data_IF_382251275489
#
_entry.id   IF_382251275489
#
_cell.length_a   1.000
_cell.length_b   1.000
_cell.length_c   1.000
_cell.angle_alpha   90.00
_cell.angle_beta   90.00
_cell.angle_gamma   90.00
#
_symmetry.space_group_name_H-M   'P 1'
#
loop_
_entity.id
_entity.type
_entity.pdbx_description
1 polymer ?
#
# COMPACT_ATOMS: atom_id res chain seq x y z
N UNK A 1 -25.64 -42.21 -8.93
CA UNK A 1 -26.04 -40.95 -9.28
C UNK A 1 -25.28 -39.85 -9.01
N UNK A 2 -24.12 -39.59 -10.09
CA UNK A 2 -23.34 -38.35 -10.47
C UNK A 2 -23.52 -37.04 -10.94
N UNK A 3 -23.94 -36.36 -10.46
CA UNK A 3 -23.62 -34.57 -10.90
C UNK A 3 -22.43 -34.85 -11.98
N UNK A 4 -23.41 -35.04 -13.29
CA UNK A 4 -22.52 -33.68 -14.17
C UNK A 4 -22.85 -32.39 -13.73
N UNK A 5 -21.77 -32.22 -13.19
CA UNK A 5 -21.21 -30.19 -12.57
C UNK A 5 -20.62 -29.75 -13.92
N UNK A 6 -21.52 -29.37 -14.87
CA UNK A 6 -21.55 -28.43 -15.95
C UNK A 6 -20.09 -27.05 -16.28
N UNK A 7 -19.01 -27.69 -16.11
CA UNK A 7 -17.80 -26.93 -16.16
C UNK A 7 -18.30 -25.53 -17.21
N UNK A 8 -18.91 -24.82 -17.35
CA UNK A 8 -19.27 -23.55 -18.16
C UNK A 8 -17.59 -22.89 -18.57
N UNK A 9 -17.31 -23.49 -19.55
CA UNK A 9 -15.82 -22.88 -19.71
C UNK A 9 -15.53 -21.56 -20.01
N UNK A 10 -15.43 -20.80 -18.61
CA UNK A 10 -15.31 -19.47 -18.96
C UNK A 10 -14.29 -18.95 -20.72
N UNK A 11 -15.28 -18.27 -21.18
CA UNK A 11 -14.97 -17.83 -22.86
C UNK A 11 -13.19 -17.18 -22.86
N UNK A 12 -13.33 -16.56 -21.73
CA UNK A 12 -11.91 -15.60 -21.82
C UNK A 12 -11.16 -16.21 -20.20
N UNK A 13 -9.37 -15.83 -20.50
CA UNK A 13 -9.21 -15.78 -19.27
C UNK A 13 -7.96 -14.74 -19.17
N UNK A 14 -8.78 -13.69 -18.42
CA UNK A 14 -7.65 -12.08 -18.56
C UNK A 14 -6.42 -12.81 -17.27
N UNK A 15 -5.13 -12.30 -17.36
CA UNK A 15 -4.18 -12.14 -17.22
C UNK A 15 -4.34 -11.40 -15.73
N UNK A 16 -4.31 -11.81 -14.58
CA UNK A 16 -4.82 -11.73 -13.40
C UNK A 16 -3.23 -10.44 -12.85
N UNK A 17 -4.77 -9.19 -12.44
CA UNK A 17 -3.78 -8.46 -11.98
C UNK A 17 -2.85 -8.39 -10.80
N UNK A 18 -1.71 -7.62 -11.22
CA UNK A 18 -0.76 -6.85 -10.22
C UNK A 18 -1.34 -7.43 -8.88
N UNK A 19 -2.52 -6.34 -8.24
CA UNK A 19 -3.19 -6.02 -6.95
C UNK A 19 -3.96 -7.45 -6.36
N UNK A 20 -4.26 -8.62 -7.84
CA UNK A 20 -4.63 -9.96 -7.25
C UNK A 20 -3.69 -10.61 -6.49
N UNK A 21 -2.17 -10.26 -7.00
CA UNK A 21 -1.10 -11.37 -6.54
C UNK A 21 -0.19 -10.59 -5.09
N UNK A 22 -1.47 -9.61 -4.70
CA UNK A 22 -0.82 -9.10 -3.07
C UNK A 22 -0.94 -10.10 -2.47
N UNK A 23 -2.06 -10.64 -2.05
CA UNK A 23 -2.66 -11.33 -1.08
C UNK A 23 -1.86 -12.98 -0.90
N UNK A 24 -0.73 -13.24 -1.90
CA UNK A 24 -0.10 -14.27 -1.93
C UNK A 24 1.38 -14.09 -2.04
N UNK A 25 1.56 -13.33 -2.74
CA UNK A 25 3.46 -12.80 -2.73
C UNK A 25 3.80 -10.92 -3.26
N UNK A 26 3.89 -10.30 -1.49
CA UNK A 26 3.50 -9.26 -1.54
C UNK A 26 4.95 -8.67 -2.03
N UNK A 27 5.96 -9.30 -1.44
CA UNK A 27 7.57 -9.11 -2.16
C UNK A 27 7.44 -8.94 -3.79
N UNK A 28 7.05 -9.96 -4.35
CA UNK A 28 6.83 -9.63 -6.10
C UNK A 28 5.52 -8.37 -6.23
N UNK A 29 5.32 -8.02 -5.73
CA UNK A 29 4.18 -7.00 -6.26
C UNK A 29 4.96 -5.43 -5.89
N UNK A 30 5.44 -5.59 -4.88
CA UNK A 30 6.07 -4.66 -4.53
C UNK A 30 7.49 -3.87 -5.51
N UNK A 31 8.10 -5.63 -5.32
CA UNK A 31 9.33 -5.53 -6.93
C UNK A 31 8.87 -5.04 -8.22
N UNK A 32 7.57 -5.66 -8.55
CA UNK A 32 6.98 -5.46 -10.02
C UNK A 32 6.21 -3.68 -9.91
N UNK A 33 6.14 -3.33 -8.88
CA UNK A 33 5.80 -2.06 -8.94
C UNK A 33 7.08 -0.62 -8.98
N UNK A 34 7.96 -1.10 -8.16
CA UNK A 34 9.23 -0.55 -8.50
C UNK A 34 10.13 -0.54 -9.40
N UNK A 35 9.71 -1.89 -10.53
CA UNK A 35 10.15 -1.62 -11.88
C UNK A 35 9.73 -0.97 -13.14
N UNK A 36 8.28 -0.66 -12.66
CA UNK A 36 7.67 0.41 -13.51
C UNK A 36 7.67 1.63 -13.42
N UNK A 37 8.26 2.19 -12.18
CA UNK A 37 7.95 3.24 -11.31
C UNK A 37 9.18 3.61 -10.71
N UNK A 38 10.28 4.74 -10.87
CA UNK A 38 11.05 5.15 -10.00
C UNK A 38 10.52 6.02 -8.76
N UNK A 39 11.40 5.61 -7.12
CA UNK A 39 10.70 5.77 -6.61
C UNK A 39 11.17 7.40 -6.17
N UNK A 40 11.87 7.84 -6.77
CA UNK A 40 12.08 9.19 -6.78
C UNK A 40 10.86 10.14 -7.00
N UNK A 41 10.74 9.42 -8.50
CA UNK A 41 9.30 10.26 -9.40
C UNK A 41 8.25 9.96 -8.66
N UNK A 42 7.51 8.61 -7.57
CA UNK A 42 6.87 8.67 -7.18
C UNK A 42 6.48 9.60 -6.32
N UNK A 43 7.61 9.56 -5.23
CA UNK A 43 7.49 10.41 -3.86
C UNK A 43 8.28 12.11 -4.00
N UNK A 44 8.77 12.47 -5.08
CA UNK A 44 8.89 13.77 -5.52
C UNK A 44 8.08 14.56 -6.56
N UNK A 45 7.63 13.97 -7.38
CA UNK A 45 7.02 14.37 -8.57
C UNK A 45 5.20 13.78 -8.54
N UNK A 46 4.81 13.00 -8.39
CA UNK A 46 3.78 12.22 -8.69
C UNK A 46 2.81 12.17 -8.00
N UNK A 47 3.23 11.72 -6.39
CA UNK A 47 2.73 12.39 -5.01
C UNK A 47 2.13 13.58 -4.73
N UNK A 48 3.00 14.52 -4.54
CA UNK A 48 3.06 15.80 -4.38
C UNK A 48 2.13 16.36 -5.60
N UNK A 49 2.42 16.35 -6.46
CA UNK A 49 1.04 17.00 -7.73
C UNK A 49 -0.36 16.25 -7.64
N UNK A 50 -0.18 15.15 -7.01
CA UNK A 50 -1.75 14.29 -6.85
C UNK A 50 -2.29 14.58 -5.74
N UNK A 51 -1.22 15.25 -4.62
CA UNK A 51 -1.79 16.15 -3.30
C UNK A 51 -2.20 17.38 -3.50
N UNK A 52 -1.67 18.08 -4.20
CA UNK A 52 -2.04 19.74 -4.70
C UNK A 52 -3.07 19.64 -5.53
N UNK A 53 -3.33 18.89 -6.47
CA UNK A 53 -4.20 18.63 -7.13
C UNK A 53 -5.90 18.66 -6.41
N UNK A 54 -5.59 17.35 -5.54
CA UNK A 54 -6.83 16.98 -4.81
C UNK A 54 -6.85 18.29 -3.66
N UNK A 55 -6.06 19.01 -2.96
CA UNK A 55 -6.66 19.68 -2.05
C UNK A 55 -6.96 20.81 -2.86
N UNK A 56 -6.88 21.72 -4.22
CA UNK A 56 -6.97 22.61 -4.74
C UNK A 56 -8.49 21.93 -5.10
N UNK A 57 -9.32 20.75 -5.50
CA UNK A 57 -10.38 20.97 -6.14
C UNK A 57 -11.67 21.10 -4.93
N UNK A 58 -12.19 22.28 -5.29
CA UNK A 58 -13.03 23.06 -4.26
C UNK A 58 -14.38 22.09 -4.59
N UNK A 59 -14.79 21.40 -5.28
CA UNK A 59 -16.13 20.53 -5.27
C UNK A 59 -15.77 18.91 -4.62
N UNK A 60 -14.45 18.31 -4.83
CA UNK A 60 -14.33 16.69 -3.43
C UNK A 60 -14.33 16.77 -2.87
N UNK A 61 -14.17 15.65 -1.66
CA UNK A 61 -14.93 15.43 -0.32
C UNK A 61 -13.46 16.28 0.09
N UNK A 62 -12.23 17.23 -0.09
CA UNK A 62 -11.38 17.56 0.55
C UNK A 62 -11.56 19.43 0.71
N UNK A 63 -12.70 19.35 0.17
CA UNK A 63 -13.43 21.12 0.53
C UNK A 63 -12.99 21.94 1.55
N UNK A 64 -13.34 21.03 2.42
CA UNK A 64 -12.82 21.41 4.23
C UNK A 64 -11.83 21.42 4.59
N UNK A 65 -11.58 22.33 5.43
CA UNK A 65 -10.32 22.29 6.00
C UNK A 65 -9.85 21.19 7.09
N UNK A 66 -10.44 20.61 7.55
CA UNK A 66 -10.62 19.40 8.58
C UNK A 66 -10.29 18.15 7.73
N UNK A 67 -11.03 18.33 6.49
CA UNK A 67 -10.88 16.94 5.52
C UNK A 67 -9.06 17.09 4.76
N UNK A 68 -8.71 18.34 4.92
CA UNK A 68 -7.70 19.00 3.82
C UNK A 68 -6.56 18.35 5.28
N UNK A 69 -6.67 18.58 6.75
CA UNK A 69 -5.82 18.34 7.07
C UNK A 69 -5.51 16.98 8.04
N UNK A 70 -6.73 15.82 7.42
CA UNK A 70 -6.82 14.14 7.17
C UNK A 70 -5.65 14.10 5.89
N UNK A 71 -6.10 14.26 5.17
CA UNK A 71 -5.09 13.58 3.73
C UNK A 71 -3.87 14.38 4.09
N UNK A 72 -3.49 15.68 4.43
CA UNK A 72 -2.37 15.38 4.66
C UNK A 72 -1.66 14.62 5.56
N UNK A 73 -2.07 14.21 6.69
CA UNK A 73 -1.83 13.68 7.97
C UNK A 73 -1.51 11.98 7.32
N UNK A 74 -2.84 11.62 6.71
CA UNK A 74 -2.88 10.61 5.32
C UNK A 74 -1.51 10.23 4.91
N UNK A 75 -1.41 11.48 3.69
CA UNK A 75 -0.36 11.75 2.85
C UNK A 75 1.68 11.52 3.86
N UNK A 76 1.63 12.38 4.67
CA UNK A 76 3.02 11.96 5.35
C UNK A 76 3.40 10.61 5.71
N UNK A 77 2.12 9.69 5.85
CA UNK A 77 2.06 8.22 6.44
C UNK A 77 2.54 7.69 5.11
N UNK A 78 2.05 7.73 4.14
CA UNK A 78 1.72 7.29 2.87
C UNK A 78 2.95 6.95 2.47
N UNK A 79 3.71 8.46 2.59
CA UNK A 79 5.19 8.72 1.77
C UNK A 79 6.29 7.92 2.81
N UNK A 80 6.30 7.74 4.13
CA UNK A 80 6.94 6.87 4.90
C UNK A 80 6.46 5.58 4.42
N UNK A 81 5.55 4.78 4.13
CA UNK A 81 5.18 3.91 3.78
C UNK A 81 5.71 3.48 2.51
N UNK A 82 5.70 4.28 1.34
CA UNK A 82 6.04 3.81 -0.25
C UNK A 82 7.61 3.77 0.17
N UNK A 83 8.49 4.86 0.97
CA UNK A 83 10.32 4.26 1.05
C UNK A 83 10.51 2.96 1.50
N UNK A 84 9.52 2.70 3.32
CA UNK A 84 9.93 1.17 3.55
C UNK A 84 9.82 0.83 2.71
N UNK A 85 8.48 0.76 2.05
CA UNK A 85 8.61 -0.73 0.94
C UNK A 85 9.72 -0.93 -0.17
N UNK A 86 10.10 0.58 -0.67
CA UNK A 86 11.33 0.55 -1.56
C UNK A 86 12.52 -0.05 -0.87
N UNK A 87 12.49 -0.14 0.33
CA UNK A 87 13.77 -0.77 0.80
C UNK A 87 13.85 -1.95 1.14
N UNK A 88 12.70 -2.54 0.51
CA UNK A 88 12.15 -4.15 1.06
C UNK A 88 12.22 -4.61 -0.33
N UNK A 89 12.32 -3.55 -1.18
CA UNK A 89 11.78 -4.27 -2.82
C UNK A 89 13.73 -4.67 -3.86
N UNK A 90 14.54 -4.94 -2.83
CA UNK A 90 15.80 -5.53 -2.98
C UNK A 90 16.42 -4.34 -4.19
N UNK A 91 15.85 -3.85 -4.82
CA UNK A 91 15.98 -2.73 -6.02
C UNK A 91 16.93 -1.21 -5.29
N UNK A 92 17.60 -1.82 -4.65
CA UNK A 92 18.24 -0.61 -3.70
C UNK A 92 19.47 0.12 -4.43
N UNK A 93 18.99 0.31 -6.07
CA UNK A 93 19.89 1.65 -6.52
C UNK A 93 19.44 2.53 -6.65
N UNK A 94 20.44 3.23 -5.73
CA UNK A 94 20.47 4.96 -5.82
C UNK A 94 19.67 6.19 -5.43
N UNK A 95 18.60 5.44 -5.09
CA UNK A 95 17.90 6.60 -4.30
C UNK A 95 18.00 6.66 -2.93
N UNK A 96 17.67 7.36 -1.60
CA UNK A 96 17.98 7.31 -0.68
C UNK A 96 16.74 8.40 0.00
N UNK A 97 15.86 7.12 0.84
CA UNK A 97 15.19 7.50 1.82
C UNK A 97 15.05 8.90 2.21
N UNK A 98 14.27 10.23 1.81
CA UNK A 98 13.72 11.40 2.73
C UNK A 98 13.54 11.66 3.41
N UNK A 99 12.28 10.65 3.72
CA UNK A 99 11.00 10.38 4.98
C UNK A 99 11.31 9.53 5.42
N UNK A 100 12.03 8.87 5.63
CA UNK A 100 12.28 8.12 6.71
C UNK A 100 13.52 8.47 7.71
N UNK A 101 13.43 8.63 9.19
CA UNK A 101 14.68 8.10 10.02
C UNK A 101 15.35 7.46 10.16
N UNK A 102 17.06 7.57 10.44
CA UNK A 102 17.62 6.47 10.36
C UNK A 102 17.41 5.02 10.79
N UNK A 103 16.59 5.60 12.08
CA UNK A 103 16.24 3.83 12.61
C UNK A 103 15.20 3.19 12.14
N UNK A 104 14.32 4.00 10.92
CA UNK A 104 13.12 3.12 10.27
C UNK A 104 13.66 2.71 9.07
N UNK A 105 14.94 3.38 8.22
CA UNK A 105 15.77 2.85 7.20
C UNK A 105 16.38 1.34 8.05
N UNK A 106 17.14 1.60 8.96
CA UNK A 106 16.77 0.50 9.73
C UNK A 106 16.41 -0.86 9.87
N UNK A 107 15.06 -0.35 10.07
CA UNK A 107 13.97 -1.03 10.54
C UNK A 107 12.70 -1.16 9.88
N UNK A 108 12.75 -0.95 8.38
CA UNK A 108 11.59 -1.14 7.35
C UNK A 108 10.40 -1.35 8.15
N UNK A 109 9.75 -2.63 8.58
CA UNK A 109 9.00 -3.52 9.14
C UNK A 109 8.42 -2.27 10.06
N UNK A 110 9.16 -1.54 11.04
CA UNK A 110 8.46 -0.78 12.21
C UNK A 110 7.62 0.00 11.26
N UNK A 111 8.12 0.53 10.09
CA UNK A 111 7.24 1.73 9.72
C UNK A 111 5.68 1.11 9.00
N UNK A 112 5.77 0.02 8.38
CA UNK A 112 4.67 -1.14 8.13
C UNK A 112 3.73 -1.01 9.02
N UNK A 113 4.41 -1.74 9.89
CA UNK A 113 3.53 -1.64 11.36
C UNK A 113 3.05 -0.46 12.22
N UNK A 114 3.62 0.29 11.99
CA UNK A 114 3.50 1.71 12.60
C UNK A 114 1.92 2.19 11.84
N UNK A 115 2.24 2.10 10.80
CA UNK A 115 1.29 2.36 9.35
C UNK A 115 -0.44 2.08 9.58
N UNK A 116 -0.38 0.60 9.82
CA UNK A 116 -1.57 -0.17 9.69
C UNK A 116 -2.33 -0.39 11.38
N UNK A 117 -1.22 0.05 12.61
CA UNK A 117 -1.75 0.46 13.80
C UNK A 117 -2.57 1.95 13.85
N UNK A 118 -2.34 2.16 13.12
CA UNK A 118 -2.48 4.10 13.11
C UNK A 118 -3.85 3.69 11.99
N UNK A 119 -4.13 3.08 10.69
CA UNK A 119 -4.95 3.18 9.57
C UNK A 119 -5.15 1.96 9.56
N UNK A 120 -6.57 1.43 9.56
CA UNK A 120 -7.31 -0.41 8.85
C UNK A 120 -7.02 -0.17 7.53
N UNK A 121 -7.11 -1.21 6.89
CA UNK A 121 -6.69 -1.56 5.55
C UNK A 121 -7.60 -0.78 4.70
N UNK A 122 -8.54 -0.74 5.46
CA UNK A 122 -10.38 -0.31 4.84
C UNK A 122 -10.72 1.18 5.14
N UNK A 123 -9.49 1.75 6.00
CA UNK A 123 -9.82 3.07 6.08
C UNK A 123 -8.55 3.48 4.93
N UNK A 124 -7.25 2.87 4.67
CA UNK A 124 -6.04 3.29 3.57
C UNK A 124 -6.98 3.22 2.09
N UNK A 125 -8.07 2.12 2.14
CA UNK A 125 -8.61 1.92 0.84
C UNK A 125 -9.54 2.84 0.65
N UNK A 126 -10.17 3.73 1.85
CA UNK A 126 -11.31 4.41 1.07
C UNK A 126 -10.60 5.81 0.89
N UNK A 127 -9.77 6.11 1.56
CA UNK A 127 -8.98 7.31 1.56
C UNK A 127 -8.39 7.54 0.37
N UNK A 128 -7.76 6.13 -0.09
CA UNK A 128 -7.18 6.21 -1.70
C UNK A 128 -7.66 6.04 -2.77
N UNK A 129 -8.82 5.86 -2.26
CA UNK A 129 -9.97 5.90 -3.58
C UNK A 129 -10.71 7.68 -3.40
N UNK A 130 -11.11 8.06 -2.43
CA UNK A 130 -11.32 9.51 -1.97
C UNK A 130 -10.63 10.69 -2.72
N UNK A 131 -8.78 10.07 -2.73
CA UNK A 131 -7.78 10.56 -2.93
C UNK A 131 -7.99 10.29 -4.49
N UNK A 132 -8.23 9.50 -5.22
CA UNK A 132 -8.56 9.54 -6.44
C UNK A 132 -9.40 10.52 -7.57
N UNK A 133 -10.58 9.97 -6.57
CA UNK A 133 -11.77 11.14 -6.91
C UNK A 133 -11.71 12.74 -6.90
N UNK A 134 -11.09 13.08 -5.95
CA UNK A 134 -10.13 14.59 -5.71
C UNK A 134 -9.49 14.51 -6.89
N UNK A 135 -8.26 13.50 -7.16
CA UNK A 135 -7.35 14.17 -8.42
C UNK A 135 -7.67 13.86 -9.30
N UNK A 136 -8.94 13.51 -10.23
CA UNK A 136 -9.42 13.25 -11.23
C UNK A 136 -10.64 13.92 -11.51
N UNK A 137 -11.28 14.87 -10.44
CA UNK A 137 -11.97 15.14 -10.52
C UNK A 137 -11.92 16.99 -10.46
N UNK A 138 -10.33 17.10 -10.42
CA UNK A 138 -10.13 18.39 -10.46
C UNK A 138 -10.35 19.53 -11.73
N UNK A 139 -11.07 20.61 -11.61
CA UNK A 139 -11.59 21.16 -12.70
C UNK A 139 -10.60 22.11 -12.66
N UNK A 140 -9.66 22.81 -12.34
CA UNK A 140 -8.07 23.13 -12.67
C UNK A 140 -6.88 22.92 -13.30
N UNK A 141 -6.10 23.84 -13.44
CA UNK A 141 -5.10 23.88 -13.91
C UNK A 141 -4.35 22.55 -13.19
N UNK A 142 -3.84 21.67 -13.52
CA UNK A 142 -2.78 20.38 -13.08
C UNK A 142 -1.34 21.04 -13.06
N UNK A 143 -0.46 21.16 -11.87
CA UNK A 143 0.80 21.16 -11.97
C UNK A 143 1.47 20.63 -12.72
N UNK A 144 2.72 21.31 -13.19
CA UNK A 144 4.00 20.22 -13.46
C UNK A 144 3.69 19.27 -14.77
N UNK A 145 2.38 19.40 -15.35
CA UNK A 145 2.60 18.64 -16.45
C UNK A 145 1.26 17.18 -15.86
N UNK A 146 1.11 17.20 -14.73
CA UNK A 146 0.31 16.21 -14.04
C UNK A 146 -0.57 16.57 -14.96
N UNK A 147 -1.68 14.95 -14.86
CA UNK A 147 -2.91 14.83 -15.46
C UNK A 147 -3.70 13.63 -14.83
N UNK A 148 -5.22 13.89 -15.00
CA UNK A 148 -6.39 12.42 -14.74
C UNK A 148 -5.77 11.31 -14.87
N UNK A 149 -4.64 11.30 -15.86
CA UNK A 149 -3.90 9.79 -16.11
C UNK A 149 -3.10 9.31 -15.46
N UNK A 150 -2.53 10.62 -15.25
CA UNK A 150 -1.20 10.33 -13.71
C UNK A 150 -2.09 10.31 -12.18
N UNK A 151 -2.95 10.92 -12.12
CA UNK A 151 -3.31 10.21 -10.90
C UNK A 151 -4.00 9.14 -10.89
N UNK A 152 -4.53 8.51 -11.85
CA UNK A 152 -5.03 7.14 -11.69
C UNK A 152 -3.83 5.73 -12.05
N UNK A 153 -2.63 6.16 -12.33
CA UNK A 153 -1.42 5.68 -12.85
C UNK A 153 -1.24 5.02 -11.27
N UNK A 154 -0.84 6.51 -11.00
CA UNK A 154 -0.16 6.73 -9.31
C UNK A 154 -1.18 5.63 -8.29
N UNK A 155 -2.77 5.85 -8.74
CA UNK A 155 -3.92 5.21 -7.25
C UNK A 155 -3.38 3.90 -7.62
N UNK A 156 -3.40 2.96 -8.85
CA UNK A 156 -2.63 1.82 -8.94
C UNK A 156 -1.68 0.83 -8.26
N UNK A 157 -0.53 2.12 -8.65
CA UNK A 157 0.68 1.40 -8.02
C UNK A 157 0.64 1.58 -6.65
N UNK A 158 0.32 2.33 -5.84
CA UNK A 158 0.21 2.65 -4.67
C UNK A 158 -0.85 1.93 -3.94
N UNK A 159 -2.21 1.54 -4.55
CA UNK A 159 -3.16 0.53 -4.19
C UNK A 159 -1.97 -0.89 -4.26
N UNK A 160 -1.40 -0.84 -4.87
CA UNK A 160 -0.37 -2.62 -5.26
C UNK A 160 0.28 -2.04 -3.87
N UNK A 161 1.05 -1.36 -3.50
CA UNK A 161 1.69 -1.07 -2.70
C UNK A 161 1.33 -1.34 -1.13
N UNK A 162 0.35 -0.65 -0.99
CA UNK A 162 -0.66 -0.51 -0.01
C UNK A 162 -1.10 -2.13 0.91
N UNK A 163 -1.88 -2.67 -0.44
CA UNK A 163 -2.08 -4.11 -0.40
C UNK A 163 -1.10 -5.28 0.35
N UNK A 164 0.29 -5.12 -0.88
CA UNK A 164 1.30 -5.62 -0.42
C UNK A 164 1.79 -5.56 0.74
N UNK A 165 1.80 -4.29 1.75
CA UNK A 165 2.14 -4.50 2.71
C UNK A 165 1.18 -4.36 3.28
N UNK A 166 0.23 -4.39 3.35
CA UNK A 166 -0.91 -5.15 4.55
C UNK A 166 -0.97 -6.28 5.08
N UNK A 167 -0.35 -7.16 3.43
CA UNK A 167 -0.31 -8.87 3.66
C UNK A 167 1.22 -8.86 4.31
N UNK A 168 1.95 -8.15 4.18
CA UNK A 168 3.91 -7.82 5.07
C UNK A 168 3.46 -8.21 6.42
N UNK A 169 2.27 -6.80 6.94
CA UNK A 169 1.74 -6.85 8.33
C UNK A 169 1.61 -7.99 8.97
N UNK A 170 0.43 -8.57 8.42
CA UNK A 170 -0.20 -9.76 8.70
C UNK A 170 0.22 -10.41 8.98
N UNK A 171 1.08 -11.03 8.03
CA UNK A 171 1.44 -11.97 7.74
C UNK A 171 2.83 -12.29 9.48
N UNK A 172 3.44 -11.13 9.42
CA UNK A 172 4.23 -10.72 10.32
C UNK A 172 3.30 -11.01 11.76
N UNK A 173 2.12 -10.37 11.97
CA UNK A 173 1.48 -10.28 13.38
C UNK A 173 1.39 -11.86 13.56
N UNK A 174 0.62 -12.57 12.36
CA UNK A 174 0.03 -14.42 12.99
C UNK A 174 1.84 -14.78 13.22
N UNK A 175 2.96 -14.61 12.57
CA UNK A 175 3.76 -15.51 13.40
C UNK A 175 4.72 -15.07 14.63
N UNK A 176 3.92 -13.71 15.04
CA UNK A 176 4.78 -13.54 16.45
C UNK A 176 3.52 -13.99 16.98
N UNK A 177 2.22 -14.45 17.00
CA UNK A 177 1.02 -14.92 17.64
C UNK A 177 1.38 -16.39 18.05
N UNK A 178 1.75 -17.20 16.54
CA UNK A 178 2.14 -18.18 16.93
C UNK A 178 3.80 -18.92 17.98
N UNK A 179 4.28 -17.84 18.02
CA UNK A 179 5.68 -18.03 18.48
C UNK A 179 4.98 -18.08 20.53
N UNK A 180 4.27 -16.95 20.59
CA UNK A 180 3.50 -16.99 21.95
C UNK A 180 2.98 -18.62 22.87
N UNK A 181 2.48 -19.25 21.16
CA UNK A 181 1.20 -19.59 22.56
C UNK A 181 2.49 -21.45 22.50
N UNK A 182 3.46 -21.36 21.47
CA UNK A 182 4.08 -23.11 21.49
C UNK A 182 5.57 -22.68 22.80
N UNK A 183 5.55 -21.36 23.52
CA UNK A 183 6.56 -21.34 24.24
C UNK A 183 5.40 -21.61 26.12
N UNK A 184 4.09 -21.42 25.71
CA UNK A 184 3.36 -21.36 27.03
C UNK A 184 2.59 -22.68 27.15
N UNK A 185 3.12 -23.75 26.47
CA UNK A 185 3.01 -25.36 26.35
C UNK A 185 4.26 -25.76 27.69
N UNK A 186 3.81 -26.17 29.03
CA UNK A 186 4.43 -27.48 30.10
C UNK A 186 4.62 -28.13 29.55
N UNK A 187 6.19 -28.01 29.27
CA UNK A 187 7.04 -29.52 28.89
C UNK A 187 6.74 -30.99 29.70
N UNK A 188 5.64 -30.79 30.98
CA UNK A 188 5.76 -31.41 32.40
C UNK A 188 4.83 -32.70 32.28
N UNK A 189 4.65 -33.07 30.85
CA UNK A 189 3.41 -34.86 29.97
C UNK A 189 4.21 -35.45 29.73
N UNK A 190 5.53 -35.87 29.32
CA UNK A 190 6.36 -36.50 28.51
C UNK A 190 7.16 -37.87 29.55
N UNK A 191 6.76 -37.78 30.51
CA UNK A 191 7.20 -38.99 31.46
C UNK A 191 6.23 -39.14 32.43
N UNK A 192 5.16 -40.24 31.88
CA UNK A 192 4.54 -41.33 32.72
C UNK A 192 4.46 -42.58 32.09
N UNK A 193 5.27 -43.88 32.71
CA UNK A 193 5.79 -45.02 32.94
C UNK A 193 4.67 -45.58 32.11
#
# INVERSE_FOLDING_TARGET
MLDLLNTSAIPYSKPSRLIEKAATNPSVVIRAVFSEIFPGDLTEDLLPNWLQAAVSNRAGCYSESNSQAVLMEFYEWLLQLVEALYLLSENKCQDHPTHLTADQQANPMKVITGFFTVYTIEYARRELSDFLDAGISHDGNYSDGFTPWLAWMTYNHVTCLVEAAFQLYFNHAIQHTHLLIVDAMPIDNLCGD
#
